data_IF_870036688392
#
_entry.id   IF_870036688392
#
_cell.length_a   1.000
_cell.length_b   1.000
_cell.length_c   1.000
_cell.angle_alpha   90.00
_cell.angle_beta   90.00
_cell.angle_gamma   90.00
#
_symmetry.space_group_name_H-M   'P 1'
#
loop_
_entity.id
_entity.type
_entity.pdbx_description
1 polymer ?
#
# COMPACT_ATOMS: atom_id res chain seq x y z
N UNK A 1 -20.91 20.54 -10.05
CA UNK A 1 -20.31 21.74 -10.58
C UNK A 1 -20.74 22.15 -11.80
N UNK A 2 -21.43 23.59 -12.02
CA UNK A 2 -21.85 24.16 -13.02
C UNK A 2 -21.32 24.64 -13.94
N UNK A 3 -19.98 24.46 -15.18
CA UNK A 3 -19.16 24.31 -15.80
C UNK A 3 -19.40 25.79 -16.74
N UNK A 4 -21.07 25.35 -17.30
CA UNK A 4 -21.25 26.95 -18.02
C UNK A 4 -21.11 27.90 -17.40
N UNK A 5 -21.57 28.20 -15.83
CA UNK A 5 -21.09 29.72 -15.04
C UNK A 5 -20.20 30.20 -15.15
N UNK A 6 -18.86 29.60 -15.21
CA UNK A 6 -17.79 30.17 -15.35
C UNK A 6 -17.44 30.16 -17.10
N UNK A 7 -17.85 29.42 -17.92
CA UNK A 7 -18.02 30.44 -19.08
C UNK A 7 -18.54 31.81 -19.18
N UNK A 8 -19.77 31.76 -18.42
CA UNK A 8 -20.28 33.08 -18.59
C UNK A 8 -19.45 34.65 -17.92
N UNK A 9 -19.04 34.14 -16.75
CA UNK A 9 -18.05 35.05 -16.00
C UNK A 9 -17.18 35.36 -16.60
N UNK A 10 -16.36 34.35 -17.47
CA UNK A 10 -15.09 34.72 -17.85
C UNK A 10 -15.39 35.85 -19.31
N UNK A 11 -17.29 35.49 -19.59
CA UNK A 11 -17.35 36.26 -21.03
C UNK A 11 -17.53 37.80 -20.46
N UNK A 12 -17.60 37.92 -19.26
CA UNK A 12 -17.92 39.07 -18.11
C UNK A 12 -19.79 38.91 -18.31
N UNK A 13 -20.54 38.15 -18.52
CA UNK A 13 -22.46 38.17 -18.81
C UNK A 13 -22.35 38.01 -17.14
N UNK A 14 -23.61 38.86 -17.55
CA UNK A 14 -24.89 38.77 -16.25
C UNK A 14 -25.32 37.04 -16.61
N UNK A 15 -25.70 36.43 -14.97
CA UNK A 15 -25.85 35.21 -15.14
C UNK A 15 -27.28 35.09 -13.57
N UNK A 16 -28.19 34.79 -14.80
CA UNK A 16 -29.21 34.38 -13.64
C UNK A 16 -29.63 32.91 -13.47
N UNK A 17 -29.57 32.59 -12.55
CA UNK A 17 -29.81 31.04 -12.07
C UNK A 17 -30.80 31.01 -11.39
N UNK A 18 -31.05 29.18 -11.20
CA UNK A 18 -31.74 28.90 -9.98
C UNK A 18 -30.97 28.78 -8.62
N UNK A 19 -31.72 28.96 -7.44
CA UNK A 19 -30.88 28.97 -6.27
C UNK A 19 -30.41 27.65 -5.76
N UNK A 20 -29.32 26.56 -6.35
CA UNK A 20 -28.43 25.58 -6.03
C UNK A 20 -27.74 26.14 -5.13
N UNK A 21 -27.66 24.73 -3.99
CA UNK A 21 -26.15 24.93 -3.37
C UNK A 21 -24.75 25.20 -3.77
N UNK A 22 -24.57 24.37 -5.26
CA UNK A 22 -23.36 24.29 -6.06
C UNK A 22 -23.57 26.00 -6.54
N UNK A 23 -24.37 27.09 -6.92
CA UNK A 23 -23.96 27.99 -7.42
C UNK A 23 -23.83 28.89 -6.19
N UNK A 24 -24.06 29.05 -4.90
CA UNK A 24 -23.60 29.46 -3.46
C UNK A 24 -22.06 29.87 -3.49
N UNK A 25 -20.98 29.26 -4.06
CA UNK A 25 -19.87 29.36 -4.47
C UNK A 25 -19.68 31.03 -5.44
N UNK A 26 -20.38 31.17 -5.87
CA UNK A 26 -20.24 32.61 -7.27
C UNK A 26 -21.07 34.00 -6.14
N UNK A 27 -21.43 33.51 -5.05
CA UNK A 27 -21.61 34.85 -4.32
C UNK A 27 -22.53 36.04 -5.50
N UNK A 28 -22.08 37.38 -5.02
CA UNK A 28 -23.08 38.46 -5.84
C UNK A 28 -22.45 38.52 -7.01
N UNK A 29 -21.79 37.70 -7.59
CA UNK A 29 -21.65 37.60 -9.25
C UNK A 29 -22.66 37.43 -10.48
N UNK A 30 -23.47 36.19 -9.55
CA UNK A 30 -24.86 35.71 -10.28
C UNK A 30 -25.59 35.97 -9.19
N UNK A 31 -26.91 36.35 -10.32
CA UNK A 31 -28.11 36.63 -9.73
C UNK A 31 -28.80 34.86 -9.33
N UNK A 32 -29.20 34.92 -8.02
CA UNK A 32 -30.11 33.33 -7.78
C UNK A 32 -31.46 33.90 -7.77
N UNK A 33 -32.31 32.50 -8.21
CA UNK A 33 -33.67 32.99 -7.92
C UNK A 33 -33.70 31.38 -7.47
N UNK A 34 -35.27 31.97 -6.71
CA UNK A 34 -35.47 30.61 -5.47
C UNK A 34 -36.81 30.12 -6.61
N UNK A 35 -37.54 31.16 -7.11
CA UNK A 35 -38.91 30.98 -8.39
C UNK A 35 -39.12 31.33 -9.40
N UNK A 36 -40.40 30.88 -10.21
CA UNK A 36 -40.29 31.45 -11.48
C UNK A 36 -39.73 32.76 -11.69
N UNK A 37 -40.45 33.36 -10.77
CA UNK A 37 -41.22 35.34 -10.49
C UNK A 37 -39.72 35.86 -10.03
N UNK A 38 -39.17 35.28 -9.22
CA UNK A 38 -37.93 36.10 -9.21
C UNK A 38 -36.93 35.80 -9.99
N UNK A 39 -37.03 34.69 -10.58
CA UNK A 39 -36.41 34.33 -12.01
C UNK A 39 -36.28 35.63 -13.20
N UNK A 40 -37.66 35.74 -13.37
CA UNK A 40 -37.77 36.60 -14.43
C UNK A 40 -37.57 37.70 -14.20
N UNK A 41 -38.02 38.22 -12.60
CA UNK A 41 -37.47 39.75 -12.42
C UNK A 41 -35.99 39.58 -11.99
N UNK A 42 -35.19 38.74 -12.02
CA UNK A 42 -33.84 39.06 -11.73
C UNK A 42 -33.42 38.91 -13.75
N UNK A 43 -33.91 38.32 -14.16
CA UNK A 43 -33.92 38.63 -16.11
C UNK A 43 -34.32 40.02 -16.28
N UNK A 44 -35.56 40.69 -15.95
CA UNK A 44 -35.76 41.98 -16.22
C UNK A 44 -34.81 43.43 -15.88
N UNK A 45 -34.45 42.76 -14.34
CA UNK A 45 -33.57 43.88 -13.80
C UNK A 45 -32.45 43.99 -14.47
N UNK A 46 -31.32 42.84 -14.98
CA UNK A 46 -30.61 42.54 -15.90
C UNK A 46 -30.25 42.88 -17.07
N UNK A 47 -31.54 43.45 -17.72
CA UNK A 47 -31.53 44.05 -18.95
C UNK A 47 -31.85 45.16 -18.51
N UNK A 48 -32.30 45.96 -17.39
CA UNK A 48 -32.75 47.21 -17.52
C UNK A 48 -31.26 47.93 -16.99
N UNK A 49 -30.71 47.60 -16.09
CA UNK A 49 -29.84 48.06 -15.36
C UNK A 49 -28.58 46.81 -15.39
N UNK A 50 -27.77 46.93 -16.80
CA UNK A 50 -26.50 45.72 -16.26
C UNK A 50 -25.58 46.25 -16.03
N UNK A 51 -25.18 45.69 -15.13
CA UNK A 51 -23.90 45.79 -14.21
C UNK A 51 -22.65 46.30 -15.05
N UNK A 52 -22.27 47.72 -14.27
CA UNK A 52 -21.16 48.35 -14.92
C UNK A 52 -19.70 47.48 -14.97
N UNK A 53 -18.92 48.21 -16.14
CA UNK A 53 -17.42 47.86 -16.13
C UNK A 53 -17.05 47.00 -15.21
N UNK A 54 -16.88 47.58 -13.41
CA UNK A 54 -16.09 46.88 -12.10
C UNK A 54 -16.98 45.76 -11.90
N UNK A 55 -18.24 45.48 -12.67
CA UNK A 55 -19.16 44.20 -12.04
C UNK A 55 -18.83 42.97 -13.18
N UNK A 56 -18.70 43.19 -14.46
CA UNK A 56 -17.88 42.99 -15.39
C UNK A 56 -16.53 42.12 -14.97
N UNK A 57 -15.69 43.27 -14.93
CA UNK A 57 -13.98 43.15 -14.25
C UNK A 57 -14.02 42.00 -13.75
N UNK A 58 -15.03 42.18 -11.98
CA UNK A 58 -15.16 41.14 -11.50
C UNK A 58 -15.28 39.71 -11.03
N UNK A 59 -16.48 39.67 -12.18
CA UNK A 59 -16.71 38.20 -12.85
C UNK A 59 -15.33 37.73 -13.39
N UNK A 60 -15.07 38.51 -14.75
CA UNK A 60 -13.60 37.58 -15.63
C UNK A 60 -12.39 37.59 -14.64
N UNK A 61 -12.26 38.30 -13.57
CA UNK A 61 -11.04 38.17 -12.91
C UNK A 61 -11.58 37.03 -12.10
N UNK A 62 -13.01 36.29 -11.14
CA UNK A 62 -13.10 35.53 -10.62
C UNK A 62 -12.74 34.04 -11.63
N UNK A 63 -13.63 34.74 -12.67
CA UNK A 63 -13.35 33.05 -13.75
C UNK A 63 -11.74 32.80 -14.26
N UNK A 64 -10.96 33.90 -14.01
CA UNK A 64 -9.27 33.76 -14.13
C UNK A 64 -8.87 32.89 -13.06
N UNK A 65 -9.42 33.00 -12.21
CA UNK A 65 -8.75 31.99 -10.97
C UNK A 65 -9.39 30.71 -10.91
N UNK A 66 -10.06 30.29 -11.77
CA UNK A 66 -10.84 28.97 -11.85
C UNK A 66 -10.62 28.04 -12.76
N UNK A 67 -9.21 28.44 -13.16
CA UNK A 67 -9.05 27.56 -14.59
C UNK A 67 -8.41 26.29 -13.89
N UNK A 68 -8.45 25.16 -15.47
CA UNK A 68 -7.62 23.63 -14.94
C UNK A 68 -6.72 23.95 -14.43
N UNK A 69 -5.73 24.67 -14.36
CA UNK A 69 -4.52 24.74 -14.42
C UNK A 69 -4.69 25.39 -12.61
N UNK A 70 -4.75 25.81 -12.04
CA UNK A 70 -5.34 26.74 -10.62
C UNK A 70 -5.75 25.42 -10.05
N UNK A 71 -6.82 24.47 -10.57
CA UNK A 71 -7.35 23.28 -9.97
C UNK A 71 -5.90 22.58 -10.11
N UNK A 72 -5.69 22.15 -10.97
CA UNK A 72 -4.09 21.52 -10.68
C UNK A 72 -3.49 21.59 -9.97
N UNK A 73 -3.00 22.95 -9.61
CA UNK A 73 -2.01 23.30 -8.67
C UNK A 73 -2.70 23.08 -7.09
N UNK A 74 -3.65 23.61 -7.05
CA UNK A 74 -5.01 23.35 -5.50
C UNK A 74 -4.73 21.83 -5.07
N UNK A 75 -4.94 21.09 -6.21
CA UNK A 75 -4.79 19.40 -6.05
C UNK A 75 -3.15 19.11 -5.56
N UNK A 76 -2.33 19.58 -6.81
CA UNK A 76 -0.82 19.44 -5.86
C UNK A 76 -0.63 19.78 -4.96
N UNK A 77 -0.97 20.93 -4.34
CA UNK A 77 -0.49 21.64 -3.12
C UNK A 77 -1.25 20.50 -1.89
N UNK A 78 -2.64 20.36 -2.30
CA UNK A 78 -3.06 19.08 -1.39
C UNK A 78 -2.58 18.06 -1.12
N UNK A 79 -1.98 17.40 -2.50
CA UNK A 79 -1.60 16.27 -2.42
C UNK A 79 0.06 16.57 -1.41
N UNK A 80 0.75 17.62 -1.63
CA UNK A 80 2.08 18.54 -0.85
C UNK A 80 2.67 17.84 0.20
N UNK A 81 0.91 18.32 0.81
CA UNK A 81 0.45 18.75 2.45
C UNK A 81 0.36 16.84 3.26
N UNK A 82 0.09 16.10 1.94
CA UNK A 82 -0.21 14.45 2.86
C UNK A 82 0.92 14.38 3.49
N UNK A 83 1.31 13.71 4.58
CA UNK A 83 2.09 12.98 4.88
C UNK A 83 2.00 11.49 4.91
N UNK A 84 2.95 11.26 4.49
CA UNK A 84 3.04 9.56 4.07
C UNK A 84 4.01 9.21 5.07
N UNK A 85 3.85 8.23 6.25
CA UNK A 85 5.01 7.51 6.98
C UNK A 85 6.02 6.58 5.84
N UNK A 86 7.60 6.43 6.54
CA UNK A 86 7.74 5.95 5.88
C UNK A 86 7.73 4.30 6.11
N UNK A 87 8.36 3.92 5.32
CA UNK A 87 8.05 2.14 4.79
C UNK A 87 9.41 1.69 4.39
N UNK A 88 9.56 0.16 4.81
CA UNK A 88 10.96 -0.61 4.93
C UNK A 88 10.30 -2.07 4.37
N UNK A 89 10.56 -2.21 3.19
CA UNK A 89 10.26 -3.71 2.55
C UNK A 89 11.34 -4.04 3.03
N UNK A 90 11.62 -5.43 4.10
CA UNK A 90 12.89 -6.58 4.10
C UNK A 90 12.33 -7.85 3.08
N UNK A 91 13.50 -8.28 2.18
CA UNK A 91 13.29 -9.15 1.17
C UNK A 91 14.52 -9.69 2.08
N UNK A 92 13.78 -11.41 2.31
CA UNK A 92 15.26 -12.47 2.66
C UNK A 92 15.13 -13.17 1.61
N UNK A 93 16.13 -13.17 1.06
CA UNK A 93 16.63 -13.69 0.21
C UNK A 93 17.96 -15.50 0.30
N UNK A 94 17.58 -16.27 0.01
CA UNK A 94 19.28 -17.14 -0.23
C UNK A 94 18.85 -18.10 -1.40
N UNK A 95 20.04 -18.20 -2.14
CA UNK A 95 19.91 -18.53 -3.37
C UNK A 95 18.61 -18.50 -4.77
N UNK A 96 18.61 -18.85 -5.42
CA UNK A 96 17.58 -19.06 -6.60
C UNK A 96 17.48 -17.78 -7.22
N UNK A 97 18.19 -16.85 -7.81
CA UNK A 97 18.51 -15.71 -8.10
C UNK A 97 16.87 -15.03 -8.82
N UNK A 98 16.45 -16.30 -10.10
CA UNK A 98 15.58 -15.92 -10.83
C UNK A 98 13.91 -15.48 -9.88
N UNK A 99 13.87 -16.02 -8.93
CA UNK A 99 12.32 -15.50 -8.04
C UNK A 99 13.12 -14.44 -7.40
N UNK A 100 14.10 -14.14 -7.54
CA UNK A 100 14.74 -12.91 -6.49
C UNK A 100 14.52 -11.43 -7.21
N UNK A 101 14.90 -11.74 -8.17
CA UNK A 101 14.60 -10.90 -9.36
C UNK A 101 13.40 -10.48 -10.16
N UNK A 102 12.18 -11.61 -10.03
CA UNK A 102 10.72 -11.27 -10.21
C UNK A 102 10.23 -10.57 -8.99
N UNK A 103 10.37 -10.34 -7.77
CA UNK A 103 10.07 -10.60 -6.60
C UNK A 103 10.49 -8.46 -6.55
N UNK A 104 12.00 -8.09 -7.16
CA UNK A 104 12.52 -7.38 -6.79
C UNK A 104 11.90 -6.06 -8.25
N UNK A 105 11.92 -6.73 -9.40
CA UNK A 105 11.28 -6.38 -10.54
C UNK A 105 10.00 -5.67 -10.15
N UNK A 106 9.22 -6.42 -9.50
CA UNK A 106 7.86 -6.56 -9.42
C UNK A 106 7.58 -5.17 -7.98
N UNK A 107 8.50 -5.07 -7.11
CA UNK A 107 8.05 -4.26 -5.94
C UNK A 107 8.76 -2.51 -6.76
N UNK A 108 9.92 -2.91 -7.44
CA UNK A 108 10.09 -1.09 -8.61
C UNK A 108 9.59 -0.83 -9.16
N UNK A 109 8.84 -1.92 -10.08
CA UNK A 109 7.89 -1.32 -11.11
C UNK A 109 6.42 -0.97 -10.36
N UNK A 110 6.13 -1.60 -9.61
CA UNK A 110 4.62 -1.61 -9.07
C UNK A 110 4.12 -1.32 -7.32
N UNK A 111 5.31 -0.87 -7.15
CA UNK A 111 5.01 -0.09 -5.67
C UNK A 111 5.23 1.39 -6.02
N UNK A 112 3.87 2.11 -6.61
CA UNK A 112 4.28 3.63 -6.42
C UNK A 112 3.48 4.22 -5.01
N UNK A 113 4.57 4.59 -4.18
CA UNK A 113 4.43 4.81 -2.79
C UNK A 113 4.96 6.25 -2.85
N UNK A 114 4.24 7.26 -2.34
CA UNK A 114 4.21 8.60 -2.30
C UNK A 114 5.05 8.99 -1.34
N UNK A 115 5.33 8.34 -0.11
CA UNK A 115 6.02 8.48 0.91
C UNK A 115 7.97 7.99 0.82
N UNK A 116 8.37 8.12 1.73
CA UNK A 116 9.82 7.64 1.79
C UNK A 116 9.59 5.72 1.90
N UNK A 117 10.11 4.98 1.18
CA UNK A 117 10.12 3.74 0.78
C UNK A 117 11.75 3.77 0.79
N UNK A 118 12.32 2.26 1.72
CA UNK A 118 13.74 1.69 1.71
C UNK A 118 12.98 0.47 1.33
N UNK A 119 14.14 -0.38 0.46
CA UNK A 119 14.05 -2.30 0.36
C UNK A 119 15.55 -2.39 0.73
N UNK A 120 14.82 -3.29 1.79
CA UNK A 120 16.39 -3.38 2.79
C UNK A 120 15.82 -5.29 2.22
N UNK A 121 17.39 -6.15 1.44
CA UNK A 121 17.16 -6.77 0.90
C UNK A 121 18.00 -8.04 2.52
N UNK A 122 18.64 -8.84 2.47
CA UNK A 122 18.98 -9.09 3.44
C UNK A 122 19.58 -10.88 3.17
N UNK A 123 20.67 -10.80 2.54
CA UNK A 123 21.28 -12.13 1.53
C UNK A 123 21.48 -12.80 2.62
N UNK A 124 21.60 -14.19 2.65
CA UNK A 124 21.41 -15.30 3.86
C UNK A 124 22.70 -16.75 3.51
N UNK A 125 23.80 -15.43 2.89
CA UNK A 125 24.75 -16.44 1.83
C UNK A 125 24.53 -16.99 1.15
N UNK A 126 24.06 -16.44 0.19
CA UNK A 126 23.72 -17.30 -1.24
C UNK A 126 25.15 -17.97 -2.05
N UNK A 127 25.34 -18.92 -2.30
CA UNK A 127 26.05 -19.40 -3.09
C UNK A 127 26.53 -19.41 -4.46
N UNK A 128 25.20 -19.30 -5.16
CA UNK A 128 25.12 -19.00 -6.52
C UNK A 128 25.31 -17.55 -6.64
N UNK A 129 24.95 -17.12 -8.15
CA UNK A 129 25.03 -15.91 -8.58
C UNK A 129 24.08 -14.73 -7.70
N UNK A 130 23.31 -14.58 -6.86
CA UNK A 130 22.60 -14.03 -6.49
C UNK A 130 23.15 -12.68 -5.78
N UNK A 131 24.63 -13.03 -4.99
CA UNK A 131 24.49 -11.83 -4.18
C UNK A 131 25.70 -10.53 -5.18
N UNK A 132 26.23 -11.31 -6.41
CA UNK A 132 26.51 -10.63 -7.23
C UNK A 132 25.29 -9.30 -7.95
N UNK A 133 24.32 -10.27 -8.41
CA UNK A 133 23.44 -9.59 -9.17
C UNK A 133 22.72 -8.48 -8.34
N UNK A 134 22.54 -8.93 -6.64
CA UNK A 134 21.94 -7.50 -5.54
C UNK A 134 23.09 -6.69 -5.70
N UNK A 135 24.41 -6.70 -5.43
CA UNK A 135 25.60 -5.81 -5.54
C UNK A 135 25.02 -4.66 -6.62
N UNK A 136 24.74 -5.67 -8.24
CA UNK A 136 24.58 -4.65 -9.36
C UNK A 136 23.30 -3.90 -9.28
N UNK A 137 22.32 -4.73 -8.61
CA UNK A 137 21.00 -3.66 -8.11
C UNK A 137 20.90 -2.76 -7.45
N UNK A 138 21.64 -2.67 -6.19
CA UNK A 138 22.12 -2.06 -4.78
C UNK A 138 22.91 -0.53 -5.53
N UNK A 139 23.69 -0.88 -6.84
CA UNK A 139 24.07 0.33 -6.88
C UNK A 139 23.65 1.02 -7.99
N UNK A 140 22.58 0.62 -8.79
CA UNK A 140 21.94 1.31 -9.54
C UNK A 140 20.19 1.89 -8.95
N UNK A 141 19.84 1.17 -7.83
CA UNK A 141 18.62 1.58 -6.98
C UNK A 141 19.31 1.76 -5.76
N UNK A 142 18.58 3.76 -5.35
CA UNK A 142 19.37 4.11 -4.47
C UNK A 142 17.97 3.92 -3.29
N UNK A 143 17.02 3.84 -3.43
CA UNK A 143 16.01 2.73 -2.01
C UNK A 143 16.52 1.18 -2.17
N UNK A 144 17.63 0.78 -2.24
CA UNK A 144 18.13 -0.41 -2.15
C UNK A 144 18.97 -0.13 -1.19
N UNK A 145 18.84 -1.04 -0.16
CA UNK A 145 20.03 -1.08 1.03
C UNK A 145 20.20 -2.55 1.12
N UNK A 146 21.66 -3.12 0.95
CA UNK A 146 21.51 -4.56 0.91
C UNK A 146 22.15 -5.00 2.21
N UNK A 147 22.07 -5.67 2.64
CA UNK A 147 22.64 -7.24 4.41
C UNK A 147 23.21 -7.74 3.65
N UNK A 148 24.25 -8.33 3.79
CA UNK A 148 24.94 -9.54 3.52
C UNK A 148 25.27 -10.13 5.06
N UNK A 149 24.57 -11.95 5.18
CA UNK A 149 25.16 -12.30 5.72
C UNK A 149 26.00 -13.37 5.74
N UNK A 150 26.94 -13.22 6.56
CA UNK A 150 28.41 -14.14 6.65
C UNK A 150 27.58 -15.71 6.73
N UNK A 151 26.99 -16.42 7.12
CA UNK A 151 25.92 -17.94 6.54
C UNK A 151 25.01 -17.81 6.94
N UNK A 152 24.44 -18.69 6.72
CA UNK A 152 22.71 -19.08 6.51
C UNK A 152 22.01 -18.82 7.72
N UNK A 153 21.46 -17.83 8.23
CA UNK A 153 20.73 -18.18 9.93
C UNK A 153 19.76 -18.44 9.70
N UNK A 154 19.20 -18.92 8.73
CA UNK A 154 17.86 -19.52 8.34
C UNK A 154 16.26 -18.25 8.26
N UNK A 155 15.62 -18.36 8.89
CA UNK A 155 14.14 -17.62 8.21
C UNK A 155 14.41 -16.61 9.56
N UNK A 156 14.25 -16.90 10.51
CA UNK A 156 13.69 -16.09 11.73
C UNK A 156 14.64 -14.97 11.48
N UNK A 157 16.12 -15.55 12.12
CA UNK A 157 17.53 -14.37 11.91
C UNK A 157 17.84 -13.95 11.00
N UNK A 158 17.46 -14.43 9.48
CA UNK A 158 17.67 -13.36 8.37
C UNK A 158 17.13 -12.52 8.17
N UNK A 159 15.25 -12.78 8.95
CA UNK A 159 15.08 -11.51 9.15
C UNK A 159 15.23 -10.58 9.64
N UNK A 160 15.41 -10.93 11.32
CA UNK A 160 15.87 -9.76 11.90
C UNK A 160 17.24 -9.28 11.36
N UNK A 161 18.06 -9.54 10.70
CA UNK A 161 19.28 -8.61 10.39
C UNK A 161 18.62 -7.42 9.37
N UNK A 162 17.42 -8.01 8.50
CA UNK A 162 16.93 -7.30 7.61
C UNK A 162 16.00 -6.10 8.18
N UNK A 163 15.16 -6.58 9.86
CA UNK A 163 14.75 -5.46 10.35
C UNK A 163 15.28 -4.96 10.77
N UNK A 164 16.38 -4.98 11.53
CA UNK A 164 17.53 -4.23 12.36
C UNK A 164 18.47 -3.41 11.57
N UNK A 165 18.20 -3.69 9.82
CA UNK A 165 18.51 -2.36 9.35
C UNK A 165 17.84 -1.47 8.79
N UNK A 166 16.54 -1.52 9.21
CA UNK A 166 15.38 -0.93 8.22
C UNK A 166 14.95 0.21 9.22
N UNK A 167 14.54 1.09 8.82
CA UNK A 167 14.24 2.33 9.41
C UNK A 167 12.86 2.94 9.57
N UNK A 168 12.08 2.74 8.50
CA UNK A 168 10.60 3.04 8.16
C UNK A 168 9.44 2.91 9.77
N UNK A 169 8.65 3.66 9.29
CA UNK A 169 7.89 3.91 10.42
C UNK A 169 7.14 2.80 10.60
N UNK A 170 7.04 2.41 9.14
CA UNK A 170 6.39 0.56 9.41
C UNK A 170 7.65 -0.23 8.49
N UNK A 171 7.06 -1.72 8.75
CA UNK A 171 7.97 -2.52 8.59
C UNK A 171 7.20 -3.58 7.76
N UNK A 172 7.44 -3.93 6.58
CA UNK A 172 7.33 -4.85 5.33
C UNK A 172 8.05 -6.26 5.66
N UNK A 173 7.55 -7.30 5.87
CA UNK A 173 8.53 -8.72 5.90
C UNK A 173 8.32 -9.45 4.67
N UNK A 174 8.52 -9.93 3.56
CA UNK A 174 8.41 -10.27 2.25
C UNK A 174 9.53 -11.38 1.80
N UNK A 175 8.96 -12.23 1.06
CA UNK A 175 9.39 -13.29 0.75
C UNK A 175 10.04 -13.60 -0.72
N UNK A 176 11.13 -14.09 -1.10
CA UNK A 176 12.05 -13.47 -2.49
C UNK A 176 11.04 -14.04 -3.50
N UNK A 177 10.32 -15.13 -3.27
CA UNK A 177 9.67 -15.94 -4.01
C UNK A 177 8.05 -15.26 -4.31
N UNK A 178 7.90 -13.99 -3.97
CA UNK A 178 6.84 -13.20 -4.37
C UNK A 178 6.69 -11.87 -5.40
N UNK A 179 5.59 -12.18 -6.13
CA UNK A 179 4.97 -10.87 -7.20
C UNK A 179 4.34 -10.22 -6.40
N UNK A 180 4.59 -8.79 -5.90
CA UNK A 180 3.35 -7.91 -6.04
C UNK A 180 2.72 -7.38 -6.92
N UNK A 181 0.94 -6.67 -6.31
CA UNK A 181 0.19 -5.81 -7.74
C UNK A 181 0.41 -4.67 -7.24
N UNK A 182 -0.01 -3.90 -8.15
CA UNK A 182 -0.27 -1.63 -7.81
C UNK A 182 -0.92 -1.73 -6.41
N UNK A 183 -0.81 -1.02 -6.33
CA UNK A 183 -1.38 -0.20 -4.56
C UNK A 183 -1.59 -1.07 -3.69
N UNK A 184 -0.73 -2.38 -3.29
CA UNK A 184 -0.64 -3.20 -2.07
C UNK A 184 -0.27 -2.25 -1.31
N UNK A 185 0.85 -2.08 -1.10
CA UNK A 185 1.67 -1.21 -0.08
C UNK A 185 0.84 -0.27 0.50
N UNK A 186 0.46 0.84 -0.39
CA UNK A 186 -0.69 1.86 0.28
C UNK A 186 -1.92 1.24 0.85
N UNK A 187 -2.62 0.32 -0.04
CA UNK A 187 -3.78 -0.08 0.62
C UNK A 187 -3.58 -0.75 2.22
N UNK A 188 -2.12 -1.73 2.32
CA UNK A 188 -1.60 -2.41 3.79
C UNK A 188 -2.03 -1.10 4.62
N UNK A 189 -1.01 0.02 4.22
CA UNK A 189 -0.88 0.94 5.20
C UNK A 189 -2.62 1.42 5.46
N UNK A 190 -3.19 1.83 4.62
CA UNK A 190 -4.72 2.20 4.64
C UNK A 190 -5.40 2.01 6.02
N UNK A 191 -5.61 0.20 5.95
CA UNK A 191 -6.23 -0.48 6.94
C UNK A 191 -5.54 -0.36 8.13
N UNK A 192 -3.85 -0.12 8.45
CA UNK A 192 -3.82 0.46 9.61
C UNK A 192 -4.01 2.03 10.04
N UNK A 193 -4.31 2.61 9.22
CA UNK A 193 -4.69 4.52 9.31
C UNK A 193 -6.38 4.25 10.13
N UNK A 194 -7.24 3.45 9.28
CA UNK A 194 -8.30 3.55 9.36
C UNK A 194 -8.43 2.52 11.14
N UNK A 195 -7.50 1.53 11.24
CA UNK A 195 -7.51 0.72 12.41
C UNK A 195 -6.49 0.60 13.56
N UNK A 196 -6.41 1.35 14.29
CA UNK A 196 -4.87 1.06 15.28
C UNK A 196 -5.25 0.35 16.69
N UNK A 197 -5.87 -0.71 16.32
CA UNK A 197 -5.81 -2.35 17.07
C UNK A 197 -5.41 -3.41 16.39
N UNK A 198 -5.09 -2.68 15.25
CA UNK A 198 -4.24 -3.97 13.97
C UNK A 198 -2.85 -3.65 14.76
N UNK A 199 -1.99 -4.73 14.95
CA UNK A 199 -0.74 -5.15 14.81
C UNK A 199 -0.27 -5.92 13.82
N UNK A 200 -0.85 -6.55 13.13
CA UNK A 200 -0.06 -7.35 12.14
C UNK A 200 -1.27 -7.71 10.80
N UNK A 201 -0.57 -7.47 9.58
CA UNK A 201 -1.87 -7.70 8.53
C UNK A 201 -0.87 -8.02 7.19
N UNK A 202 -1.84 -8.91 7.19
CA UNK A 202 -1.23 -9.43 5.47
C UNK A 202 -1.90 -9.67 4.73
N UNK A 203 -1.69 -9.55 3.24
CA UNK A 203 -2.86 -9.84 1.51
C UNK A 203 -2.81 -11.23 1.43
N UNK A 204 -4.08 -11.19 0.85
CA UNK A 204 -4.62 -12.76 -0.21
C UNK A 204 -3.37 -13.22 -0.78
N UNK A 205 -3.44 -14.28 -0.79
CA UNK A 205 -2.39 -14.97 -2.08
C UNK A 205 -2.95 -16.21 -3.00
N UNK A 206 -2.25 -16.75 -3.73
CA UNK A 206 -3.07 -18.10 -5.05
C UNK A 206 -2.42 -19.32 -4.35
N UNK A 207 -1.34 -18.86 -3.21
CA UNK A 207 -1.15 -20.15 -3.25
C UNK A 207 -0.51 -19.95 -1.01
N UNK A 208 -1.01 -20.64 -0.13
CA UNK A 208 -0.52 -20.78 1.11
C UNK A 208 -0.81 -21.89 1.94
N UNK A 209 -0.67 -22.09 2.80
CA UNK A 209 -1.26 -23.02 4.20
C UNK A 209 -2.45 -22.54 4.98
N UNK A 210 -2.61 -21.71 4.63
CA UNK A 210 -3.53 -20.92 5.82
C UNK A 210 -4.73 -20.20 5.08
N UNK A 211 -5.88 -19.51 5.53
CA UNK A 211 -7.15 -18.94 5.28
C UNK A 211 -6.74 -17.50 4.22
N UNK A 212 -5.42 -16.91 4.14
CA UNK A 212 -4.92 -16.16 2.84
C UNK A 212 -5.30 -16.53 1.81
N UNK A 213 -5.29 -17.81 1.59
CA UNK A 213 -5.39 -18.97 0.17
C UNK A 213 -6.60 -18.17 0.07
N UNK A 214 -6.72 -17.51 -1.66
CA UNK A 214 -7.86 -17.05 -2.22
C UNK A 214 -7.90 -17.77 -3.85
N UNK A 215 -8.97 -18.23 -3.94
CA UNK A 215 -9.09 -18.82 -5.82
C UNK A 215 -9.56 -17.64 -6.83
N UNK A 216 -7.80 -17.45 -6.90
CA UNK A 216 -7.32 -16.18 -8.13
C UNK A 216 -7.13 -17.56 -9.37
N UNK A 217 -7.12 -17.26 -10.32
CA UNK A 217 -7.23 -18.47 -11.45
C UNK A 217 -6.36 -17.53 -12.63
N UNK A 218 -5.33 -17.58 -12.69
CA UNK A 218 -4.31 -16.93 -14.10
C UNK A 218 -3.30 -18.06 -14.80
N UNK A 219 -2.81 -18.29 -16.08
CA UNK A 219 -2.48 -18.70 -17.13
C UNK A 219 -0.81 -18.42 -16.55
N UNK A 220 -0.72 -17.43 -17.26
CA UNK A 220 0.83 -16.85 -17.42
C UNK A 220 0.83 -15.54 -16.09
N UNK A 221 1.95 -15.04 -15.75
CA UNK A 221 2.23 -14.23 -15.13
C UNK A 221 2.09 -12.92 -15.55
N UNK A 222 1.55 -12.82 -16.36
CA UNK A 222 1.29 -11.54 -17.83
C UNK A 222 -0.38 -11.46 -16.91
N UNK A 223 -0.75 -12.30 -16.80
CA UNK A 223 -2.51 -12.54 -16.74
C UNK A 223 -2.98 -12.12 -15.28
N UNK A 224 -1.81 -12.41 -14.52
CA UNK A 224 -1.94 -12.42 -12.82
C UNK A 224 -2.35 -10.31 -12.23
N UNK A 225 -1.98 -9.52 -12.81
CA UNK A 225 -2.31 -8.54 -12.37
C UNK A 225 -4.25 -7.88 -12.75
N UNK A 226 -4.25 -8.77 -13.77
CA UNK A 226 -5.28 -8.58 -14.34
C UNK A 226 -6.38 -9.46 -13.23
N UNK A 227 -6.42 -10.67 -13.09
CA UNK A 227 -6.80 -11.33 -12.35
C UNK A 227 -6.88 -10.91 -10.77
N UNK A 228 -5.83 -10.44 -10.24
CA UNK A 228 -5.71 -9.95 -8.93
C UNK A 228 -6.73 -8.75 -9.34
N UNK A 229 -6.65 -7.84 -9.34
CA UNK A 229 -7.59 -6.60 -9.66
C UNK A 229 -8.90 -7.09 -9.49
N UNK A 230 -9.74 -8.08 -10.35
CA UNK A 230 -10.90 -8.74 -10.45
C UNK A 230 -11.08 -9.01 -9.23
N UNK A 231 -10.11 -10.25 -8.76
CA UNK A 231 -10.48 -10.35 -7.30
C UNK A 231 -10.79 -9.12 -6.37
N UNK A 232 -9.66 -8.14 -5.99
CA UNK A 232 -9.47 -7.74 -4.87
C UNK A 232 -10.17 -6.57 -5.25
N UNK A 233 -11.01 -5.93 -6.73
CA UNK A 233 -11.65 -4.12 -6.69
C UNK A 233 -13.12 -4.75 -5.99
N UNK A 234 -13.72 -5.59 -5.91
CA UNK A 234 -15.35 -5.94 -4.97
C UNK A 234 -14.88 -6.08 -3.32
N UNK A 235 -13.59 -5.89 -2.80
CA UNK A 235 -13.38 -6.58 -1.91
C UNK A 235 -12.65 -5.15 -1.31
N UNK A 236 -12.95 -4.11 -1.72
CA UNK A 236 -11.91 -2.44 -1.10
C UNK A 236 -12.62 -2.71 0.28
N UNK A 237 -11.52 -2.37 0.86
CA UNK A 237 -11.57 -2.10 3.04
C UNK A 237 -12.18 -3.38 3.66
N UNK A 238 -12.00 -4.80 2.83
CA UNK A 238 -12.33 -5.58 3.53
C UNK A 238 -11.42 -6.13 3.62
N UNK A 239 -11.36 -6.82 5.63
CA UNK A 239 -10.35 -7.55 6.50
C UNK A 239 -11.02 -9.06 6.89
N UNK A 240 -10.05 -9.76 6.82
CA UNK A 240 -10.41 -11.09 7.93
C UNK A 240 -9.66 -11.37 8.79
N UNK A 241 -10.00 -11.41 10.15
CA UNK A 241 -9.74 -11.86 11.46
C UNK A 241 -8.59 -12.56 11.06
N UNK A 242 -7.40 -12.69 11.17
CA UNK A 242 -6.89 -14.00 11.58
C UNK A 242 -6.21 -14.36 13.28
N UNK A 243 -5.74 -15.67 13.26
CA UNK A 243 -5.01 -16.33 14.68
C UNK A 243 -3.57 -15.93 14.15
N UNK A 244 -3.07 -16.65 13.17
CA UNK A 244 -1.77 -16.54 12.65
C UNK A 244 -1.95 -16.02 10.97
N UNK A 245 -1.29 -15.28 10.77
CA UNK A 245 -0.42 -15.21 9.22
C UNK A 245 0.57 -15.83 9.16
N UNK A 246 1.05 -16.02 7.96
CA UNK A 246 1.98 -16.57 7.21
C UNK A 246 3.34 -15.60 6.81
N UNK A 247 3.84 -16.03 7.10
CA UNK A 247 5.12 -14.64 7.13
C UNK A 247 5.70 -14.32 5.21
N UNK A 248 5.11 -14.56 4.39
CA UNK A 248 5.59 -14.78 2.97
C UNK A 248 5.42 -12.94 2.74
N UNK A 249 4.24 -12.39 3.31
CA UNK A 249 4.11 -11.29 3.54
C UNK A 249 3.06 -10.66 4.48
N UNK A 250 3.88 -9.97 5.37
CA UNK A 250 3.42 -9.25 6.21
C UNK A 250 4.01 -7.97 6.68
N UNK A 251 2.88 -6.78 7.31
CA UNK A 251 2.91 -5.35 7.59
C UNK A 251 3.16 -5.08 8.99
N UNK A 252 3.61 -4.62 10.01
CA UNK A 252 3.19 -4.18 10.69
C UNK A 252 3.78 -2.93 10.98
N UNK A 253 3.41 -1.88 12.42
CA UNK A 253 3.86 -0.41 12.29
C UNK A 253 4.98 -0.33 13.43
N UNK A 254 6.11 0.36 13.50
CA UNK A 254 7.40 -0.06 14.17
C UNK A 254 7.40 -0.37 15.24
N UNK A 255 6.72 0.39 16.24
CA UNK A 255 6.13 0.38 17.14
C UNK A 255 5.52 -0.86 17.91
N UNK A 256 4.84 -1.85 16.92
CA UNK A 256 4.62 -3.35 17.24
C UNK A 256 6.02 -3.46 17.25
N UNK A 257 6.72 -3.76 16.35
CA UNK A 257 7.61 -4.70 16.42
C UNK A 257 8.50 -4.17 17.51
N UNK A 258 8.92 -2.86 17.92
CA UNK A 258 9.91 -2.96 18.74
C UNK A 258 8.90 -3.13 20.64
N UNK A 259 8.06 -3.05 20.57
CA UNK A 259 7.18 -3.54 21.52
C UNK A 259 7.05 -4.99 21.90
N UNK A 260 7.24 -5.84 20.59
CA UNK A 260 7.29 -7.35 20.38
C UNK A 260 8.44 -8.10 20.60
N UNK A 261 9.46 -6.93 19.93
CA UNK A 261 10.87 -7.92 19.76
C UNK A 261 11.25 -8.81 18.30
N UNK A 262 12.01 -9.15 18.11
CA UNK A 262 12.73 -9.69 16.84
C UNK A 262 11.93 -11.08 17.16
N UNK A 263 12.22 -11.45 16.23
CA UNK A 263 11.31 -12.83 15.89
C UNK A 263 12.07 -13.98 16.64
N UNK A 264 11.78 -15.42 16.76
CA UNK A 264 12.08 -16.18 18.14
C UNK A 264 13.36 -16.87 16.89
N UNK A 265 14.79 -16.82 16.94
CA UNK A 265 16.09 -17.18 15.75
C UNK A 265 15.66 -19.41 16.44
N UNK A 266 15.26 -19.76 17.87
CA UNK A 266 15.20 -21.16 17.73
C UNK A 266 14.36 -21.86 16.62
N UNK A 267 13.92 -21.20 16.51
CA UNK A 267 12.88 -22.18 14.99
C UNK A 267 14.08 -22.21 14.02
N UNK A 268 15.06 -21.22 13.35
CA UNK A 268 15.86 -21.84 12.65
C UNK A 268 15.45 -21.21 10.91
N UNK A 269 15.14 -22.12 10.64
CA UNK A 269 15.05 -22.34 8.99
C UNK A 269 13.20 -22.18 8.51
N UNK A 270 12.41 -22.64 9.53
CA UNK A 270 10.98 -22.08 9.71
C UNK A 270 10.24 -23.03 10.50
N UNK A 271 9.27 -23.12 9.78
CA UNK A 271 7.85 -23.38 10.86
C UNK A 271 7.88 -23.35 12.41
N UNK A 272 6.30 -22.44 12.61
CA UNK A 272 5.89 -22.31 14.07
C UNK A 272 6.72 -20.89 14.33
N UNK A 273 7.42 -20.47 13.22
CA UNK A 273 7.80 -18.59 13.72
C UNK A 273 7.00 -17.70 13.71
N UNK A 274 5.77 -18.10 12.36
CA UNK A 274 5.00 -17.13 12.46
C UNK A 274 3.53 -17.34 13.54
N UNK A 275 3.58 -18.42 13.48
CA UNK A 275 2.69 -18.69 14.80
C UNK A 275 3.22 -18.07 15.82
N UNK A 276 4.29 -18.43 16.52
CA UNK A 276 4.70 -17.61 17.65
C UNK A 276 4.55 -16.26 17.83
N UNK A 277 5.25 -15.57 16.56
CA UNK A 277 5.05 -14.17 16.18
C UNK A 277 3.68 -13.67 16.47
N UNK A 278 3.08 -14.11 15.43
CA UNK A 278 1.34 -14.06 15.29
C UNK A 278 0.64 -13.84 16.89
N UNK A 279 1.21 -15.09 18.39
CA UNK A 279 0.63 -15.12 19.13
C UNK A 279 1.35 -13.62 20.25
N UNK A 280 2.65 -12.96 19.81
CA UNK A 280 3.33 -12.67 20.50
C UNK A 280 2.52 -11.32 20.71
N UNK A 281 2.21 -10.86 19.35
CA UNK A 281 1.23 -9.63 18.73
C UNK A 281 0.07 -9.40 19.26
N UNK A 282 -0.84 -10.98 19.87
CA UNK A 282 -2.22 -10.90 20.21
C UNK A 282 -2.15 -10.56 21.87
N UNK A 283 -0.87 -11.03 22.18
CA UNK A 283 -1.02 -10.89 23.70
C UNK A 283 -0.56 -9.25 23.98
N UNK A 284 -0.14 -8.26 23.67
CA UNK A 284 -0.10 -7.17 23.39
C UNK A 284 -1.94 -6.45 23.39
N UNK A 285 -2.60 -7.30 23.26
CA UNK A 285 -3.98 -6.57 22.96
C UNK A 285 -4.11 -6.17 21.66
N UNK A 286 -3.38 -6.70 20.57
CA UNK A 286 -3.47 -6.10 19.25
C UNK A 286 -3.63 -7.36 18.33
N UNK A 287 -4.80 -6.77 16.66
CA UNK A 287 -5.63 -7.61 16.51
C UNK A 287 -4.33 -8.11 14.99
N UNK A 288 -4.93 -9.56 14.61
CA UNK A 288 -4.16 -9.94 13.17
C UNK A 288 -5.30 -9.80 12.10
N UNK A 289 -4.90 -9.23 10.62
CA UNK A 289 -5.87 -9.47 10.06
C UNK A 289 -4.93 -9.70 8.65
N UNK A 290 -6.29 -10.62 7.47
CA UNK A 290 -5.63 -10.67 6.19
C UNK A 290 -6.26 -9.37 5.13
N UNK A 291 -5.38 -8.73 4.46
CA UNK A 291 -6.61 -7.77 3.60
C UNK A 291 -6.77 -8.34 2.34
N UNK A 292 -8.06 -8.59 2.29
CA UNK A 292 -8.65 -9.48 1.13
C UNK A 292 -9.05 -8.52 0.15
N UNK A 293 -8.93 -6.95 -0.11
CA UNK A 293 -8.28 -6.13 -0.76
C UNK A 293 -7.29 -6.03 -1.78
N UNK A 294 -6.06 -6.88 -1.08
CA UNK A 294 -4.55 -7.17 -0.91
C UNK A 294 -4.16 -8.47 -1.81
N UNK A 295 -3.51 -8.71 -3.07
CA UNK A 295 -3.41 -9.88 -3.73
C UNK A 295 -2.00 -9.82 -4.01
N UNK A 296 -1.37 -10.50 -3.44
CA UNK A 296 0.94 -10.93 -3.79
C UNK A 296 0.76 -12.18 -4.43
N UNK A 297 0.85 -12.91 -5.27
CA UNK A 297 1.61 -13.32 -5.93
C UNK A 297 2.41 -14.59 -4.72
N UNK A 298 2.45 -15.87 -4.90
CA UNK A 298 3.45 -16.60 -3.92
C UNK A 298 3.82 -17.72 -4.64
N UNK A 299 4.57 -17.78 -4.99
CA UNK A 299 5.07 -18.81 -6.32
C UNK A 299 5.58 -20.24 -5.23
N UNK A 300 5.04 -20.39 -3.85
CA UNK A 300 5.37 -21.20 -2.80
C UNK A 300 7.03 -22.15 -2.96
N UNK A 301 7.25 -22.58 -1.79
CA UNK A 301 8.56 -23.62 -1.88
C UNK A 301 9.61 -23.53 -2.20
N UNK A 302 10.38 -22.66 -3.54
CA UNK A 302 11.21 -22.44 -4.15
C UNK A 302 12.76 -22.86 -3.19
N UNK A 303 12.41 -22.65 -2.14
CA UNK A 303 13.65 -22.89 -0.91
C UNK A 303 13.33 -23.96 -0.40
N UNK A 304 12.31 -24.76 0.35
CA UNK A 304 11.67 -25.81 0.99
C UNK A 304 12.09 -27.47 0.07
N UNK A 305 11.31 -26.79 -1.60
CA UNK A 305 11.14 -28.39 -2.15
C UNK A 305 12.99 -28.96 -2.01
N UNK A 306 14.15 -28.37 -2.06
CA UNK A 306 15.74 -28.96 -1.96
C UNK A 306 15.81 -29.35 -0.94
N UNK A 307 15.31 -29.44 0.24
CA UNK A 307 15.17 -30.46 1.52
C UNK A 307 14.58 -31.13 1.43
N UNK A 308 15.32 -32.39 1.68
CA UNK A 308 14.68 -34.00 2.14
C UNK A 308 13.90 -33.43 2.97
N UNK A 309 12.78 -34.92 2.42
CA UNK A 309 11.75 -34.79 3.17
C UNK A 309 11.73 -35.17 4.70
N UNK A 310 12.94 -36.17 4.87
CA UNK A 310 13.31 -36.39 6.38
C UNK A 310 13.60 -35.50 6.99
N UNK A 311 14.57 -34.26 6.89
CA UNK A 311 14.76 -33.62 7.60
C UNK A 311 13.71 -32.14 7.31
N UNK A 312 13.11 -32.30 6.42
CA UNK A 312 11.60 -31.22 7.14
C UNK A 312 11.26 -31.65 7.57
N UNK A 313 10.40 -33.33 8.06
CA UNK A 313 9.72 -33.15 8.98
C UNK A 313 10.25 -33.08 10.34
N UNK A 314 11.77 -33.84 10.48
CA UNK A 314 12.35 -33.44 11.41
C UNK A 314 12.34 -32.14 12.09
N UNK A 315 12.53 -31.16 11.69
CA UNK A 315 12.60 -30.01 11.85
C UNK A 315 11.26 -29.53 12.55
N UNK A 316 9.67 -30.03 11.83
CA UNK A 316 8.51 -29.53 11.78
C UNK A 316 8.70 -30.13 13.31
N UNK A 317 8.56 -31.33 13.78
CA UNK A 317 8.40 -32.15 14.97
C UNK A 317 9.05 -31.23 15.74
N UNK A 318 10.53 -30.94 15.76
CA UNK A 318 11.21 -30.26 17.10
C UNK A 318 11.18 -28.75 16.94
N UNK A 319 10.09 -28.40 16.00
CA UNK A 319 9.72 -26.54 16.19
C UNK A 319 8.19 -26.88 16.55
N UNK A 320 7.22 -28.19 16.33
CA UNK A 320 6.57 -28.26 16.93
C UNK A 320 6.12 -28.47 18.55
N UNK A 321 7.22 -29.07 18.84
CA UNK A 321 7.39 -29.46 19.99
C UNK A 321 8.14 -28.03 20.88
N UNK A 322 8.94 -27.34 20.63
CA UNK A 322 9.43 -26.18 20.95
C UNK A 322 8.04 -25.23 20.92
N UNK A 323 7.33 -24.79 20.03
CA UNK A 323 6.58 -24.21 20.06
C UNK A 323 5.23 -24.65 21.02
N UNK A 324 4.36 -25.74 21.63
CA UNK A 324 3.63 -26.46 22.23
C UNK A 324 4.55 -26.01 24.01
N UNK A 325 6.00 -26.22 23.84
CA UNK A 325 6.80 -25.68 25.64
C UNK A 325 6.91 -24.79 25.75
N UNK A 326 6.60 -23.41 24.53
CA UNK A 326 6.73 -22.27 24.87
C UNK A 326 5.43 -21.67 25.07
N UNK A 327 3.76 -22.29 24.91
CA UNK A 327 2.67 -21.62 24.83
C UNK A 327 1.81 -22.51 25.50
#
# INVERSE_FOLDING_TARGET
NPVKVYEYLCAGKEVVCTDLPEVSQFGTLVHKAADHDTFITAIRASLEQPGGTDAQVARQNFAQQQTWQHRAQELQECVQRLQFPSISVVVLTYNNWAYTQACLESLFLRTDYPGALEIVVADNASSDETVERLKEWASREPRMKLVLNATNLGFSAGNNTGLAAATGDYLVMLNNDTVVTRGWLLTLLRHFQADAQLGLLGPATNHIGNESKVPVFYETMEHMPAAARRYTLPRMGQLYPMKTLAFFCVMMPRAVYEKVGPMDESFGRGFFEDDDYSRRIEQQGLRLACADDVLVHHHLSASFDKVDNGERQALFERNKAYYESKW
#
